data_IF_610389370104
#
_entry.id   IF_610389370104
#
_cell.length_a   1.000
_cell.length_b   1.000
_cell.length_c   1.000
_cell.angle_alpha   90.00
_cell.angle_beta   90.00
_cell.angle_gamma   90.00
#
_symmetry.space_group_name_H-M   'P 1'
#
loop_
_entity.id
_entity.type
_entity.pdbx_description
1 polymer ?
#
# COMPACT_ATOMS: atom_id res chain seq x y z
N UNK A 1 1.94 -34.07 30.07
CA UNK A 1 2.50 -32.68 28.81
C UNK A 1 2.84 -33.36 27.63
N UNK A 2 1.82 -33.14 27.16
CA UNK A 2 1.13 -34.25 26.13
C UNK A 2 2.18 -34.30 24.86
N UNK A 3 2.67 -35.20 23.76
CA UNK A 3 3.03 -34.87 22.47
C UNK A 3 2.23 -34.39 21.71
N UNK A 4 0.95 -34.71 22.01
CA UNK A 4 -0.24 -33.70 21.23
C UNK A 4 -0.05 -32.49 21.14
N UNK A 5 0.74 -32.00 22.22
CA UNK A 5 0.83 -29.89 22.21
C UNK A 5 2.18 -30.14 21.48
N UNK A 6 3.36 -30.77 21.60
CA UNK A 6 4.39 -30.58 20.52
C UNK A 6 4.08 -31.02 19.51
N UNK A 7 2.88 -31.77 18.94
CA UNK A 7 2.44 -32.30 17.46
C UNK A 7 1.66 -31.01 16.77
N UNK A 8 0.50 -30.22 18.07
CA UNK A 8 -0.23 -28.96 17.59
C UNK A 8 0.72 -27.82 17.45
N UNK A 9 1.97 -27.65 18.11
CA UNK A 9 3.36 -26.89 18.17
C UNK A 9 3.61 -26.51 16.84
N UNK A 10 4.41 -28.26 16.42
CA UNK A 10 4.93 -28.26 15.09
C UNK A 10 3.87 -28.29 13.67
N UNK A 11 2.92 -28.81 14.01
CA UNK A 11 1.67 -28.30 12.64
C UNK A 11 1.40 -26.78 12.50
N UNK A 12 1.01 -25.88 13.82
CA UNK A 12 1.12 -24.54 14.18
C UNK A 12 2.78 -23.84 12.88
N UNK A 13 3.57 -24.18 12.97
CA UNK A 13 4.78 -24.24 12.60
C UNK A 13 5.14 -24.51 11.03
N UNK A 14 4.36 -25.26 10.54
CA UNK A 14 4.46 -25.87 9.09
C UNK A 14 3.31 -24.72 8.23
N UNK A 15 2.37 -24.80 8.82
CA UNK A 15 1.56 -23.58 7.98
C UNK A 15 1.10 -22.25 7.58
N UNK A 16 2.03 -21.79 8.23
CA UNK A 16 2.00 -20.15 8.15
C UNK A 16 2.86 -19.46 7.01
N UNK A 17 3.01 -19.30 5.65
CA UNK A 17 3.00 -18.57 4.69
C UNK A 17 2.37 -17.62 4.43
N UNK A 18 3.10 -16.14 4.87
CA UNK A 18 2.56 -14.86 5.33
C UNK A 18 2.32 -14.56 3.41
N UNK A 19 1.56 -14.12 3.26
CA UNK A 19 1.34 -13.97 1.60
C UNK A 19 2.60 -12.61 1.44
N UNK A 20 3.90 -12.06 0.51
CA UNK A 20 4.24 -10.66 0.27
C UNK A 20 3.80 -10.10 -0.56
N UNK A 21 3.46 -9.10 -0.19
CA UNK A 21 3.00 -8.03 -1.26
C UNK A 21 3.49 -6.92 -1.44
N UNK A 22 3.82 -6.38 -2.34
CA UNK A 22 4.76 -5.19 -2.79
C UNK A 22 3.47 -4.17 -3.27
N UNK A 23 3.79 -2.83 -3.01
CA UNK A 23 3.38 -1.19 -3.12
C UNK A 23 4.24 -0.84 -3.92
N UNK A 24 3.67 0.09 -5.08
CA UNK A 24 4.30 1.03 -5.82
C UNK A 24 3.55 2.37 -5.84
N UNK A 25 3.49 3.46 -5.71
CA UNK A 25 2.97 4.68 -6.01
C UNK A 25 3.71 5.15 -7.19
N UNK A 26 3.52 5.53 -8.34
CA UNK A 26 4.01 6.56 -9.12
C UNK A 26 3.46 8.00 -9.24
N UNK A 27 4.41 9.27 -9.41
CA UNK A 27 3.89 10.63 -9.52
C UNK A 27 3.72 10.47 -11.24
N UNK A 28 2.68 11.26 -11.89
CA UNK A 28 2.60 11.33 -13.17
C UNK A 28 1.33 12.39 -13.17
N UNK A 29 1.65 13.45 -11.93
CA UNK A 29 1.51 14.71 -12.13
C UNK A 29 1.90 15.81 -13.51
N UNK A 30 0.92 16.54 -13.88
CA UNK A 30 1.69 17.35 -15.21
C UNK A 30 2.69 18.39 -14.87
N UNK A 31 3.14 19.14 -15.64
CA UNK A 31 4.10 20.65 -15.45
C UNK A 31 5.23 20.39 -14.78
N UNK A 32 5.88 19.07 -14.23
CA UNK A 32 6.95 18.65 -13.68
C UNK A 32 6.40 19.05 -11.97
N UNK A 33 5.51 19.08 -11.59
CA UNK A 33 4.83 18.75 -10.25
C UNK A 33 5.89 17.86 -9.48
N UNK A 34 6.56 17.98 -8.55
CA UNK A 34 6.58 17.17 -7.22
C UNK A 34 5.75 16.94 -6.41
N UNK A 35 5.62 15.50 -5.84
CA UNK A 35 4.71 14.95 -4.69
C UNK A 35 5.79 14.81 -3.86
N UNK A 36 5.66 15.57 -2.48
CA UNK A 36 5.89 14.85 -1.04
C UNK A 36 5.22 13.62 -0.76
N UNK A 37 5.08 12.69 -0.38
CA UNK A 37 4.67 11.62 -0.15
C UNK A 37 5.70 10.87 1.35
N UNK A 38 4.69 10.78 2.28
CA UNK A 38 4.89 10.49 3.34
C UNK A 38 4.01 8.49 3.50
N UNK A 39 4.59 7.86 3.77
CA UNK A 39 4.08 6.48 4.21
C UNK A 39 4.55 5.30 5.50
N UNK A 40 3.49 4.88 6.08
CA UNK A 40 3.77 3.95 7.01
C UNK A 40 2.55 3.03 7.07
N UNK A 41 2.86 2.29 8.35
CA UNK A 41 1.78 1.58 8.92
C UNK A 41 1.79 1.42 10.32
N UNK A 42 1.04 1.00 11.17
CA UNK A 42 1.18 1.22 12.38
C UNK A 42 2.76 0.74 13.03
N UNK A 43 3.24 0.14 12.91
CA UNK A 43 4.36 -0.54 12.95
C UNK A 43 5.52 0.48 12.55
N UNK A 44 5.28 0.50 11.42
CA UNK A 44 6.60 0.85 10.47
C UNK A 44 6.47 2.19 9.56
N UNK A 45 6.93 3.07 9.93
CA UNK A 45 7.61 4.70 9.38
C UNK A 45 8.47 4.47 7.93
N UNK A 46 8.06 4.24 6.80
CA UNK A 46 8.70 4.27 5.11
C UNK A 46 9.67 5.81 5.13
N UNK A 47 9.21 6.82 5.90
CA UNK A 47 9.75 8.45 5.88
C UNK A 47 9.25 9.13 4.80
N UNK A 48 10.00 10.01 4.54
CA UNK A 48 9.21 10.87 3.83
C UNK A 48 9.96 11.01 2.37
N UNK A 49 9.44 11.21 1.47
CA UNK A 49 10.26 11.25 -0.12
C UNK A 49 9.52 12.07 -0.85
N UNK A 50 10.48 12.75 -1.74
CA UNK A 50 9.90 13.82 -2.71
C UNK A 50 10.83 13.03 -4.45
N UNK A 51 8.98 13.00 -4.68
CA UNK A 51 8.75 12.20 -6.25
C UNK A 51 8.84 13.01 -6.91
N UNK A 52 9.46 13.07 -8.31
CA UNK A 52 9.37 13.51 -9.39
C UNK A 52 8.76 12.74 -10.38
N UNK A 53 7.97 14.15 -11.13
CA UNK A 53 7.18 12.99 -12.40
C UNK A 53 7.95 12.05 -13.42
N UNK A 54 7.43 10.78 -13.13
CA UNK A 54 8.29 9.85 -13.83
C UNK A 54 8.84 8.63 -12.22
N UNK A 55 9.32 9.71 -11.07
CA UNK A 55 9.43 8.70 -10.07
C UNK A 55 8.41 7.66 -9.71
N UNK A 56 8.88 6.35 -9.05
CA UNK A 56 7.85 5.93 -7.92
C UNK A 56 8.75 5.34 -6.68
N UNK A 57 8.12 5.41 -5.85
CA UNK A 57 8.13 4.75 -4.55
C UNK A 57 7.56 3.13 -4.00
N UNK A 58 8.35 2.10 -3.98
CA UNK A 58 8.13 1.17 -3.67
C UNK A 58 8.49 0.59 -2.45
N UNK A 59 8.12 -0.31 -1.58
CA UNK A 59 8.07 -1.53 -0.26
C UNK A 59 7.35 -2.06 -0.53
N UNK A 60 7.60 -3.20 0.52
CA UNK A 60 7.19 -4.75 0.13
C UNK A 60 7.15 -4.96 1.51
N UNK A 61 6.21 -5.89 2.40
CA UNK A 61 5.80 -6.71 3.36
C UNK A 61 5.00 -7.90 3.23
N UNK A 62 5.00 -8.49 4.38
CA UNK A 62 3.94 -9.82 4.85
C UNK A 62 2.99 -9.27 5.47
N UNK A 63 2.36 -9.43 4.82
CA UNK A 63 0.59 -9.73 5.36
C UNK A 63 1.01 -10.55 6.82
N UNK A 64 -0.06 -9.83 7.74
CA UNK A 64 -0.42 -10.33 9.05
C UNK A 64 -1.08 -11.89 9.08
N UNK A 65 -1.02 -12.79 9.78
CA UNK A 65 -1.75 -13.94 9.68
C UNK A 65 -3.51 -13.57 10.38
N UNK A 66 -3.60 -12.27 10.68
CA UNK A 66 -5.06 -11.66 11.36
C UNK A 66 -5.82 -10.89 10.26
N UNK A 67 -4.94 -11.16 9.14
CA UNK A 67 -5.67 -9.93 7.93
C UNK A 67 -5.81 -8.85 8.26
N UNK A 68 -5.17 -8.09 8.93
CA UNK A 68 -5.26 -7.09 9.62
C UNK A 68 -4.32 -5.62 9.33
N UNK A 69 -3.32 -6.09 8.25
CA UNK A 69 -2.34 -5.36 7.47
C UNK A 69 -2.62 -3.94 7.02
N UNK A 70 -2.56 -2.87 7.50
CA UNK A 70 -2.46 -1.73 6.56
C UNK A 70 -1.68 -1.04 6.50
N UNK A 71 -1.26 -0.34 5.16
CA UNK A 71 -0.21 0.96 5.23
C UNK A 71 -1.54 2.34 4.76
N UNK A 72 -0.73 3.51 4.87
CA UNK A 72 -1.66 4.04 4.42
C UNK A 72 0.04 5.31 3.74
N UNK A 73 -0.84 6.83 3.10
CA UNK A 73 0.33 7.99 2.73
C UNK A 73 -0.15 8.51 2.83
N UNK A 74 0.09 9.49 3.09
CA UNK A 74 0.12 10.94 2.60
C UNK A 74 0.80 11.80 1.86
N UNK A 75 0.16 12.55 0.46
CA UNK A 75 0.77 12.96 -0.10
C UNK A 75 0.08 13.98 -0.37
N UNK A 76 0.92 15.34 -0.81
CA UNK A 76 0.98 17.01 -1.33
C UNK A 76 1.84 17.38 -2.77
N UNK A 77 1.64 18.21 -3.54
CA UNK A 77 1.81 18.86 -4.28
C UNK A 77 1.34 20.39 -4.63
N UNK A 78 1.97 21.19 -5.39
CA UNK A 78 1.44 22.59 -5.18
C UNK A 78 1.39 23.36 -4.57
N UNK A 79 2.14 23.27 -3.45
CA UNK A 79 1.56 23.70 -2.39
C UNK A 79 0.19 23.87 -1.74
N UNK A 80 -0.95 22.73 -1.98
CA UNK A 80 -2.11 22.34 -1.91
C UNK A 80 -2.28 21.50 -0.23
N UNK A 81 -3.43 21.48 0.27
CA UNK A 81 -3.61 20.24 1.44
C UNK A 81 -3.05 19.16 1.24
N UNK A 82 -2.33 18.33 2.23
CA UNK A 82 -1.82 17.27 2.13
C UNK A 82 -3.38 16.37 2.32
N UNK A 83 -3.37 14.71 1.33
CA UNK A 83 -4.34 14.13 0.96
C UNK A 83 -3.57 12.84 1.61
N UNK A 84 -4.84 11.41 1.95
CA UNK A 84 -4.77 10.79 2.85
C UNK A 84 -5.23 9.61 1.59
N UNK A 85 -4.64 8.67 1.87
CA UNK A 85 -5.44 7.02 1.36
C UNK A 85 -4.30 6.05 1.81
N UNK A 86 -5.21 5.09 1.77
CA UNK A 86 -5.06 3.51 2.42
C UNK A 86 -3.92 3.04 1.17
N UNK A 87 -2.71 2.62 1.22
CA UNK A 87 -2.02 2.31 0.09
C UNK A 87 -1.93 0.92 0.23
N UNK A 88 -2.42 -0.04 1.25
CA UNK A 88 -3.01 -1.31 1.70
C UNK A 88 -3.22 -1.43 2.71
N UNK A 89 -5.05 -1.77 2.43
CA UNK A 89 -6.30 -2.78 3.10
C UNK A 89 -5.78 -3.96 3.12
N UNK A 90 -5.96 -4.73 4.24
CA UNK A 90 -6.00 -6.10 4.11
C UNK A 90 -7.42 -6.91 3.84
N UNK A 91 -8.10 -6.07 4.48
CA UNK A 91 -9.82 -6.48 4.00
C UNK A 91 -10.31 -6.18 2.57
N UNK A 92 -9.78 -4.92 2.05
CA UNK A 92 -10.19 -4.64 0.66
C UNK A 92 -8.83 -5.17 -0.88
N UNK A 93 -7.66 -5.16 -0.55
CA UNK A 93 -6.78 -5.81 -1.31
C UNK A 93 -6.28 -6.90 -1.29
N UNK A 94 -7.22 -7.84 -0.46
CA UNK A 94 -6.61 -9.23 -0.61
C UNK A 94 -6.49 -10.40 -1.87
N UNK A 95 -8.10 -9.66 -2.50
CA UNK A 95 -8.49 -9.83 -3.77
C UNK A 95 -7.70 -8.77 -5.09
N UNK A 96 -7.86 -7.45 -4.69
CA UNK A 96 -7.94 -6.64 -5.89
C UNK A 96 -6.26 -6.78 -6.06
N UNK A 97 -5.17 -6.95 -4.98
CA UNK A 97 -3.92 -6.69 -5.50
C UNK A 97 -3.66 -7.61 -4.79
N UNK A 98 -3.35 -8.96 -5.24
CA UNK A 98 -2.41 -10.31 -4.42
C UNK A 98 -1.32 -10.04 -3.77
N UNK A 99 -0.57 -9.35 -5.24
CA UNK A 99 0.96 -9.62 -5.45
C UNK A 99 1.53 -7.99 -5.38
N UNK A 100 1.03 -7.41 -6.17
CA UNK A 100 1.40 -5.77 -5.92
C UNK A 100 0.19 -4.89 -6.57
N UNK A 101 0.26 -3.87 -5.23
CA UNK A 101 -0.44 -3.06 -5.22
C UNK A 101 -0.18 -2.03 -6.19
N UNK A 102 -0.64 -1.34 -7.12
CA UNK A 102 -0.10 -0.61 -8.25
C UNK A 102 -1.38 0.69 -7.71
N UNK A 103 -0.38 2.34 -8.06
CA UNK A 103 -1.26 3.25 -7.39
C UNK A 103 0.01 4.64 -8.40
N UNK A 104 -1.18 5.29 -8.76
CA UNK A 104 -0.94 6.40 -9.34
C UNK A 104 -1.42 7.91 -9.00
N UNK A 105 -0.87 8.53 -8.71
CA UNK A 105 -1.67 9.84 -8.90
C UNK A 105 -1.48 10.40 -10.59
N UNK A 106 -2.15 10.70 -11.09
CA UNK A 106 -2.74 11.15 -12.29
C UNK A 106 -2.21 12.81 -12.70
N UNK A 107 -2.49 12.53 -13.85
CA UNK A 107 -1.93 14.11 -14.55
C UNK A 107 -3.11 15.26 -14.38
N UNK A 108 -4.27 14.81 -13.47
CA UNK A 108 -5.20 15.87 -13.03
C UNK A 108 -4.65 15.29 -11.54
N UNK A 109 -4.07 15.17 -10.81
CA UNK A 109 -4.21 14.90 -9.80
C UNK A 109 -4.89 13.77 -8.90
N UNK A 110 -5.61 13.28 -9.95
CA UNK A 110 -6.43 11.95 -9.24
C UNK A 110 -5.70 10.47 -8.39
N UNK A 111 -6.31 10.08 -7.45
CA UNK A 111 -5.31 8.93 -7.47
C UNK A 111 -5.96 7.22 -8.37
N UNK A 112 -5.73 6.90 -8.28
CA UNK A 112 -6.05 5.46 -9.13
C UNK A 112 -4.75 4.29 -8.69
N UNK A 113 -5.67 2.80 -8.25
CA UNK A 113 -5.37 1.99 -8.38
C UNK A 113 -5.45 0.66 -9.61
N UNK A 114 -4.77 0.53 -9.71
CA UNK A 114 -4.43 -0.85 -10.67
C UNK A 114 -5.89 -2.31 -9.56
N UNK A 115 -6.37 -2.52 -10.63
CA UNK A 115 -7.11 -3.93 -10.06
C UNK A 115 -6.57 -5.38 -10.90
N UNK A 116 -5.98 -6.57 -9.79
CA UNK A 116 -5.49 -7.11 -10.35
C UNK A 116 -6.52 -8.25 -11.02
N UNK A 117 -7.50 -8.09 -10.36
CA UNK A 117 -8.96 -8.96 -10.83
C UNK A 117 -9.41 -8.72 -11.89
N UNK A 118 -9.90 -7.54 -12.06
CA UNK A 118 -10.58 -6.50 -13.16
C UNK A 118 -9.56 -6.27 -14.53
N UNK A 119 -8.05 -6.49 -14.09
CA UNK A 119 -7.53 -5.50 -15.20
C UNK A 119 -7.21 -4.20 -15.48
N UNK A 120 -8.24 -3.41 -14.51
CA UNK A 120 -8.28 -1.96 -15.17
C UNK A 120 -7.36 -1.05 -14.06
N UNK A 121 -7.71 0.17 -13.84
CA UNK A 121 -7.09 1.32 -13.30
C UNK A 121 -8.40 1.91 -12.75
N UNK A 122 -8.69 2.07 -11.58
CA UNK A 122 -10.26 2.17 -10.71
C UNK A 122 -9.67 3.25 -10.19
N UNK A 123 -10.61 4.61 -10.19
CA UNK A 123 -10.09 6.04 -9.64
C UNK A 123 -10.58 5.63 -7.83
N UNK A 124 -9.86 6.37 -6.90
CA UNK A 124 -10.06 5.92 -5.38
C UNK A 124 -10.25 7.43 -4.82
N UNK A 125 -10.73 7.65 -3.75
CA UNK A 125 -10.85 8.82 -3.03
C UNK A 125 -9.48 9.39 -2.22
N UNK A 126 -9.49 10.30 -2.73
CA UNK A 126 -8.40 11.18 -1.81
C UNK A 126 -8.91 11.91 -0.34
N UNK A 127 -8.62 11.59 0.39
CA UNK A 127 -9.15 12.24 2.33
C UNK A 127 -8.67 13.62 2.07
N UNK A 128 -8.68 15.10 1.61
CA UNK A 128 -7.63 15.73 1.85
C UNK A 128 -7.90 16.17 4.04
N UNK A 129 -6.51 16.02 4.20
CA UNK A 129 -6.34 16.38 5.84
C UNK A 129 -6.60 18.28 5.90
N UNK A 130 -7.12 18.51 6.65
CA UNK A 130 -7.35 19.95 7.49
C UNK A 130 -6.87 20.38 8.81
#
# INVERSE_FOLDING_TARGET
MSKLFVQFLLLVLATSTSARVYVQLINRLDNGLRMNVHCQSREDDLGHHILKVGDTIQWDFNVNIWETTLFYCEVQWADLNWHHFDAYDAGRDKDRCRSVCRWMISRDGLLYGYDEESGYWEWFPLITIT
#
